data_IF_274764991268
#
_entry.id   IF_274764991268
#
_cell.length_a   1.000
_cell.length_b   1.000
_cell.length_c   1.000
_cell.angle_alpha   90.00
_cell.angle_beta   90.00
_cell.angle_gamma   90.00
#
_symmetry.space_group_name_H-M   'P 1'
#
loop_
_entity.id
_entity.type
_entity.pdbx_description
1 polymer ?
#
# COMPACT_ATOMS: atom_id res chain seq x y z
N UNK A 1 -2.96 9.77 12.33
CA UNK A 1 -1.80 9.65 12.53
C UNK A 1 -1.18 8.50 11.84
N UNK A 2 -0.13 8.88 10.41
CA UNK A 2 0.02 8.05 9.38
C UNK A 2 1.34 7.37 9.47
N UNK A 3 1.53 6.61 9.23
CA UNK A 3 3.36 6.43 9.13
C UNK A 3 3.69 7.03 8.77
N UNK A 4 5.62 7.08 9.29
CA UNK A 4 6.32 7.93 8.07
C UNK A 4 6.62 7.29 6.74
N UNK A 5 7.18 8.33 5.72
CA UNK A 5 6.76 8.11 4.40
C UNK A 5 7.60 6.99 3.73
N UNK A 6 8.83 7.01 4.89
CA UNK A 6 9.91 6.21 4.63
C UNK A 6 9.72 4.44 5.45
N UNK A 7 8.40 4.60 5.86
CA UNK A 7 7.97 3.25 6.18
C UNK A 7 7.35 2.67 5.24
N UNK A 8 7.15 3.45 3.76
CA UNK A 8 6.17 2.60 2.68
C UNK A 8 7.74 1.74 2.00
N UNK A 9 7.20 0.57 1.67
CA UNK A 9 8.86 -0.50 1.27
C UNK A 9 9.00 -0.27 0.07
N UNK A 10 10.23 -0.02 -0.24
CA UNK A 10 10.22 0.73 -1.71
C UNK A 10 11.01 1.91 -1.49
N UNK A 11 10.32 3.13 -0.88
CA UNK A 11 10.86 4.57 -0.40
C UNK A 11 12.21 4.54 0.53
N UNK A 12 12.94 4.44 -0.69
CA UNK A 12 14.42 4.62 -0.27
C UNK A 12 14.47 6.27 0.38
N UNK A 13 15.73 6.26 1.01
CA UNK A 13 15.97 7.69 1.50
C UNK A 13 16.22 8.96 0.56
N UNK A 14 16.75 9.03 -0.80
CA UNK A 14 16.40 9.50 -1.98
C UNK A 14 15.14 10.02 -2.61
N UNK A 15 14.10 8.64 -2.77
CA UNK A 15 12.64 9.43 -2.68
C UNK A 15 12.18 9.75 -1.63
N UNK A 16 11.65 9.28 -0.38
CA UNK A 16 11.97 10.44 0.75
C UNK A 16 11.97 11.42 0.89
N UNK A 17 13.34 11.74 0.56
CA UNK A 17 13.94 13.19 0.84
C UNK A 17 12.88 14.28 -0.67
N UNK A 18 12.89 13.88 -1.91
CA UNK A 18 11.64 14.50 -2.97
C UNK A 18 10.71 14.38 -2.21
N UNK A 19 9.91 13.51 -1.57
CA UNK A 19 8.47 13.76 -1.52
C UNK A 19 8.18 14.34 0.33
N UNK A 20 9.28 14.31 0.73
CA UNK A 20 9.43 15.35 2.21
C UNK A 20 9.73 16.87 1.73
N UNK A 21 10.30 17.29 0.59
CA UNK A 21 10.63 18.49 -0.28
C UNK A 21 8.86 19.53 -0.93
N UNK A 22 8.60 18.04 -1.27
CA UNK A 22 6.77 18.41 -1.55
C UNK A 22 5.71 18.49 -0.55
N UNK A 23 6.20 18.36 0.85
CA UNK A 23 5.78 18.97 1.95
C UNK A 23 4.89 16.77 2.23
N UNK A 24 5.40 16.10 1.53
CA UNK A 24 4.79 14.69 1.76
C UNK A 24 5.79 13.90 2.60
N UNK A 25 5.08 13.73 4.35
CA UNK A 25 6.14 13.40 5.30
C UNK A 25 5.50 11.68 5.88
N UNK A 26 4.21 11.78 5.24
CA UNK A 26 3.29 10.37 6.49
C UNK A 26 2.42 9.75 5.10
N UNK A 27 1.86 8.42 5.49
CA UNK A 27 1.03 8.23 4.47
C UNK A 27 -0.08 8.72 3.99
N UNK A 28 -0.97 9.86 5.83
CA UNK A 28 -1.99 10.49 5.41
C UNK A 28 -1.38 11.55 4.05
N UNK A 29 -0.22 12.28 4.30
CA UNK A 29 -0.01 13.15 3.48
C UNK A 29 -0.20 13.04 1.77
N UNK A 30 0.38 11.86 1.68
CA UNK A 30 0.78 11.10 0.39
C UNK A 30 -0.86 11.11 0.32
N UNK A 31 -1.71 10.18 0.46
CA UNK A 31 -2.73 10.13 -0.03
C UNK A 31 -3.92 11.19 0.10
N UNK A 32 -3.07 12.52 0.80
CA UNK A 32 -4.22 13.91 0.25
C UNK A 32 -3.70 14.27 -1.03
N UNK A 33 -2.33 14.02 -0.78
CA UNK A 33 -2.46 15.01 -2.45
C UNK A 33 -2.79 13.93 -3.89
N UNK A 34 -2.56 12.37 -3.53
CA UNK A 34 -1.98 11.33 -4.36
C UNK A 34 -3.29 10.87 -4.65
N UNK A 35 -4.29 11.22 -3.68
CA UNK A 35 -6.36 10.08 -4.12
C UNK A 35 -6.65 10.20 -5.33
N UNK A 36 -6.53 11.44 -6.27
CA UNK A 36 -6.80 11.60 -7.48
C UNK A 36 -6.03 11.12 -9.00
N UNK A 37 -5.86 10.52 -9.67
CA UNK A 37 -4.87 11.07 -11.27
C UNK A 37 -4.43 11.93 -11.33
N UNK A 38 -4.68 13.36 -11.03
CA UNK A 38 -4.86 14.78 -11.38
C UNK A 38 -3.32 14.76 -10.65
N UNK A 39 -3.69 14.70 -9.19
CA UNK A 39 -2.95 14.64 -7.88
C UNK A 39 -1.82 13.88 -7.78
N UNK A 40 -1.78 12.22 -8.50
CA UNK A 40 -0.64 11.74 -8.63
C UNK A 40 0.35 12.32 -9.88
N UNK A 41 -0.82 12.84 -10.77
CA UNK A 41 0.80 12.88 -11.92
C UNK A 41 1.47 14.84 -11.37
N UNK A 42 0.73 15.55 -10.92
CA UNK A 42 1.39 16.91 -10.22
C UNK A 42 2.44 16.45 -8.95
N UNK A 43 2.47 15.44 -8.05
CA UNK A 43 3.05 14.57 -7.17
C UNK A 43 4.48 14.18 -7.98
N UNK A 44 3.94 12.98 -9.19
CA UNK A 44 5.03 12.90 -9.96
C UNK A 44 6.15 14.25 -10.72
N UNK A 45 5.44 15.11 -11.46
CA UNK A 45 5.88 15.78 -11.90
C UNK A 45 6.84 16.56 -11.11
N UNK A 46 6.25 17.20 -9.84
CA UNK A 46 6.92 17.97 -8.94
C UNK A 46 8.47 17.17 -8.36
N UNK A 47 7.98 15.84 -8.32
CA UNK A 47 9.04 14.98 -7.41
C UNK A 47 9.86 14.43 -8.40
N UNK A 48 9.47 14.63 -9.33
CA UNK A 48 10.21 13.74 -10.44
C UNK A 48 10.51 12.37 -10.56
N UNK A 49 9.30 11.77 -9.77
CA UNK A 49 9.19 10.29 -9.77
C UNK A 49 8.40 9.95 -10.96
N UNK A 50 8.19 8.83 -11.24
CA UNK A 50 7.50 7.87 -12.14
C UNK A 50 5.93 7.75 -11.41
N UNK A 51 5.23 8.10 -12.56
CA UNK A 51 3.38 8.11 -11.84
C UNK A 51 2.91 6.63 -11.72
N UNK A 52 3.97 5.53 -12.07
CA UNK A 52 3.61 4.39 -12.09
C UNK A 52 4.61 4.00 -9.96
N UNK A 53 4.96 4.66 -9.85
CA UNK A 53 5.97 4.73 -8.26
C UNK A 53 4.73 5.20 -7.47
N UNK A 54 4.49 6.55 -7.85
CA UNK A 54 3.45 7.26 -6.99
C UNK A 54 2.09 6.57 -7.00
N UNK A 55 1.60 6.14 -8.04
CA UNK A 55 0.12 5.11 -7.90
C UNK A 55 0.99 4.06 -6.93
N UNK A 56 1.90 3.45 -7.07
CA UNK A 56 1.92 1.93 -6.40
C UNK A 56 2.25 2.24 -4.84
N UNK A 57 3.32 3.65 -4.40
CA UNK A 57 3.26 4.26 -2.75
C UNK A 57 1.82 4.35 -2.55
N UNK A 58 1.08 5.06 -3.05
CA UNK A 58 -0.46 5.77 -2.66
C UNK A 58 -1.15 4.09 -2.29
N UNK A 59 -1.51 3.68 -3.03
CA UNK A 59 -2.12 2.30 -2.73
C UNK A 59 -1.75 1.51 -1.76
N UNK A 60 -0.15 0.96 -1.46
CA UNK A 60 0.11 1.15 -0.48
C UNK A 60 0.18 1.54 0.82
N UNK A 61 0.09 2.77 0.94
CA UNK A 61 -0.46 3.89 1.67
C UNK A 61 -2.12 3.24 2.05
N UNK A 62 -2.59 3.20 1.44
CA UNK A 62 -4.37 3.34 1.17
C UNK A 62 -4.38 1.90 1.79
N UNK A 63 -4.21 0.95 1.82
CA UNK A 63 -4.14 -0.44 2.23
C UNK A 63 -3.49 -0.71 3.56
N UNK A 64 -2.55 0.47 3.47
CA UNK A 64 -1.67 0.46 5.58
C UNK A 64 -2.94 0.78 6.08
N UNK A 65 -3.80 1.44 5.73
CA UNK A 65 -5.22 1.88 7.05
C UNK A 65 -5.83 0.75 7.33
N UNK A 66 -5.72 -0.77 6.83
CA UNK A 66 -6.15 -1.61 7.22
C UNK A 66 -5.65 -2.01 8.24
N UNK A 67 -6.54 -2.10 10.04
CA UNK A 67 -5.76 -2.51 11.05
C UNK A 67 -5.20 -3.88 10.71
N UNK A 68 -3.68 -4.19 11.26
CA UNK A 68 -2.98 -5.50 11.01
C UNK A 68 -2.06 -5.39 9.62
N UNK A 69 -2.00 -4.62 8.76
CA UNK A 69 -1.37 -4.53 7.85
C UNK A 69 0.00 -3.34 7.72
N UNK A 70 1.24 -3.58 8.41
CA UNK A 70 2.09 -2.98 7.89
C UNK A 70 2.90 -2.73 6.80
N UNK A 71 3.93 -1.79 6.61
CA UNK A 71 4.89 -1.89 5.51
C UNK A 71 4.99 -3.68 4.68
N UNK A 72 5.41 -4.76 5.74
CA UNK A 72 5.92 -5.83 4.67
C UNK A 72 4.80 -6.88 4.39
N UNK A 73 3.43 -6.31 5.06
CA UNK A 73 2.34 -6.97 4.31
C UNK A 73 1.70 -6.59 3.53
N UNK A 74 1.61 -5.05 3.80
CA UNK A 74 1.45 -3.89 2.15
C UNK A 74 2.59 -4.36 0.94
N UNK A 75 3.61 -4.63 0.88
CA UNK A 75 4.13 -5.53 -0.47
C UNK A 75 3.63 -6.65 -0.28
N UNK A 76 3.65 -7.40 0.27
CA UNK A 76 3.29 -8.91 -0.24
C UNK A 76 1.57 -9.03 -0.62
N UNK A 77 0.88 -7.95 -0.26
CA UNK A 77 -0.44 -7.86 -1.03
C UNK A 77 -0.17 -7.28 -2.26
N UNK A 78 0.80 -6.20 -2.72
CA UNK A 78 1.02 -5.79 -4.10
C UNK A 78 1.77 -6.64 -4.71
N UNK A 79 2.56 -7.79 -4.34
CA UNK A 79 3.01 -8.80 -5.30
C UNK A 79 1.92 -9.91 -5.91
N UNK A 80 0.99 -10.10 -4.75
CA UNK A 80 0.15 -10.41 -4.55
C UNK A 80 -1.16 -10.05 -6.03
N UNK A 81 -1.25 -9.07 -6.20
CA UNK A 81 -2.17 -8.34 -7.41
C UNK A 81 -3.29 -7.81 -6.42
N UNK A 82 -2.88 -7.76 -5.38
CA UNK A 82 -3.86 -7.08 -4.48
C UNK A 82 -3.49 -5.75 -3.90
N UNK A 83 -3.54 -4.99 -5.03
CA UNK A 83 -3.10 -3.66 -4.26
C UNK A 83 -4.05 -2.58 -3.63
N UNK A 84 -5.63 -2.74 -3.66
CA UNK A 84 -5.61 -1.83 -3.61
C UNK A 84 -7.33 -2.37 -2.04
N UNK A 85 -7.78 -1.45 -1.60
CA UNK A 85 -8.61 -1.65 -0.38
C UNK A 85 -9.88 -2.78 -1.29
N UNK A 86 -10.53 -1.69 -2.37
CA UNK A 86 -11.29 -2.31 -2.85
C UNK A 86 -11.08 -4.27 -3.34
N UNK A 87 -10.11 -4.11 -3.74
CA UNK A 87 -10.18 -5.81 -4.35
C UNK A 87 -9.97 -6.18 -3.08
N UNK A 88 -9.54 -6.01 -2.18
CA UNK A 88 -8.94 -6.48 -0.61
C UNK A 88 -10.26 -6.93 -0.31
N UNK A 89 -11.18 -6.02 -0.24
CA UNK A 89 -12.22 -6.66 0.28
C UNK A 89 -13.29 -7.59 -0.48
N UNK A 90 -13.05 -7.76 -1.34
CA UNK A 90 -13.64 -8.56 -2.63
C UNK A 90 -12.57 -10.38 -2.39
N UNK A 91 -11.53 -10.27 -2.06
CA UNK A 91 -10.97 -11.40 -2.07
C UNK A 91 -11.92 -12.35 -1.06
N UNK A 92 -11.51 -13.81 -1.68
CA UNK A 92 -11.66 -15.00 -0.83
C UNK A 92 -10.31 -15.16 0.35
N UNK A 93 -10.50 -15.29 1.59
CA UNK A 93 -9.43 -15.59 2.39
C UNK A 93 -8.94 -16.30 2.25
N UNK A 94 -9.21 -17.95 2.10
CA UNK A 94 -8.03 -18.93 1.27
C UNK A 94 -7.33 -18.64 0.41
N UNK A 95 -7.93 -18.25 -0.64
CA UNK A 95 -7.34 -18.50 -1.93
C UNK A 95 -6.07 -17.19 -2.03
N UNK A 96 -6.21 -16.08 -1.08
CA UNK A 96 -5.10 -14.92 -1.04
C UNK A 96 -4.21 -15.34 -0.06
N UNK A 97 -4.69 -15.84 0.92
CA UNK A 97 -3.69 -16.85 2.25
C UNK A 97 -2.48 -17.25 0.89
N UNK A 98 -3.30 -18.36 0.83
CA UNK A 98 -2.34 -19.80 -0.39
C UNK A 98 -1.58 -18.70 -1.30
N UNK A 99 -1.86 -17.74 -1.99
CA UNK A 99 -1.08 -16.77 -2.84
C UNK A 99 -0.24 -16.05 -2.21
N UNK A 100 0.02 -15.55 -1.22
CA UNK A 100 0.77 -14.95 -0.21
C UNK A 100 1.67 -15.89 -0.32
N UNK A 101 1.62 -16.73 0.20
CA UNK A 101 2.31 -17.73 0.68
C UNK A 101 3.16 -18.57 -0.35
N UNK A 102 2.98 -18.54 -1.12
CA UNK A 102 3.54 -18.90 -2.88
C UNK A 102 4.42 -17.76 -3.32
N UNK A 103 3.93 -16.79 -2.86
CA UNK A 103 4.79 -15.69 -3.32
C UNK A 103 5.87 -15.01 -2.32
N UNK A 104 5.84 -15.15 -1.02
CA UNK A 104 6.48 -15.36 0.15
C UNK A 104 7.63 -16.39 0.01
N UNK A 105 7.49 -17.49 -0.58
CA UNK A 105 8.04 -18.66 -0.70
C UNK A 105 9.27 -18.12 -1.89
N UNK A 106 8.83 -17.95 -2.97
CA UNK A 106 9.86 -16.98 -3.85
C UNK A 106 10.80 -15.82 -3.33
N UNK A 107 9.72 -14.53 -2.96
CA UNK A 107 10.48 -13.36 -2.39
C UNK A 107 10.91 -12.79 -1.80
N UNK A 108 10.78 -13.84 -0.28
CA UNK A 108 10.84 -14.09 0.97
C UNK A 108 11.18 -12.23 1.72
N UNK A 109 9.41 -11.64 1.37
CA UNK A 109 9.51 -10.72 1.66
C UNK A 109 8.68 -9.96 2.64
N UNK A 110 8.25 -11.47 3.81
CA UNK A 110 7.99 -11.28 5.30
C UNK A 110 8.55 -12.33 5.88
N UNK A 111 8.90 -12.30 7.12
CA UNK A 111 9.46 -13.29 7.91
C UNK A 111 8.36 -14.45 8.30
N UNK A 112 7.35 -13.67 8.49
CA UNK A 112 5.91 -14.73 8.62
C UNK A 112 4.61 -14.41 7.71
N UNK A 113 4.54 -15.50 7.14
CA UNK A 113 3.04 -15.28 6.36
C UNK A 113 2.25 -15.28 7.05
N UNK A 114 1.05 -14.56 6.86
CA UNK A 114 -0.40 -13.96 7.72
C UNK A 114 -1.20 -15.40 7.38
N UNK A 115 -1.69 -16.04 8.48
CA UNK A 115 -2.97 -16.80 9.13
C UNK A 115 -3.98 -16.90 8.24
N UNK A 116 -4.95 -17.67 7.33
CA UNK A 116 -6.15 -17.52 7.14
C UNK A 116 -7.23 -16.26 8.31
N UNK A 117 -7.39 -16.55 9.30
CA UNK A 117 -7.99 -15.62 10.56
C UNK A 117 -7.81 -14.45 10.30
N UNK A 118 -6.39 -13.76 9.69
CA UNK A 118 -5.53 -12.47 10.01
C UNK A 118 -6.24 -11.92 8.68
N UNK A 119 -6.16 -12.92 7.46
CA UNK A 119 -6.59 -12.17 6.08
C UNK A 119 -8.10 -12.06 6.10
N UNK A 120 -8.55 -12.99 6.93
CA UNK A 120 -10.20 -12.48 6.70
C UNK A 120 -10.28 -11.76 7.56
N UNK A 121 -9.89 -11.27 8.85
CA UNK A 121 -9.80 -9.99 9.77
C UNK A 121 -9.71 -8.82 8.34
N UNK A 122 -8.34 -9.02 7.73
CA UNK A 122 -8.03 -7.66 6.63
C UNK A 122 -9.26 -7.49 6.05
N UNK A 123 -9.80 -8.31 5.14
CA UNK A 123 -11.10 -8.86 4.00
C UNK A 123 -12.14 -7.94 4.72
N UNK A 124 -12.52 -8.20 5.76
CA UNK A 124 -13.57 -7.39 6.61
C UNK A 124 -13.22 -6.09 7.06
N UNK A 125 -12.39 -5.66 7.66
CA UNK A 125 -11.87 -4.65 7.31
C UNK A 125 -11.97 -3.40 6.14
N UNK A 126 -10.70 -4.15 5.50
CA UNK A 126 -11.51 -3.70 3.93
C UNK A 126 -12.61 -3.20 3.74
N UNK A 127 -13.40 -4.14 3.80
CA UNK A 127 -15.19 -3.66 2.78
C UNK A 127 -15.71 -2.55 4.23
N UNK A 128 -15.12 -2.39 5.00
CA UNK A 128 -15.43 -1.50 6.22
C UNK A 128 -15.27 0.33 5.85
N UNK A 129 -13.74 0.30 5.08
CA UNK A 129 -13.38 1.46 5.04
C UNK A 129 -13.54 1.84 3.20
N UNK A 130 -13.95 3.11 3.58
CA UNK A 130 -14.07 3.79 2.21
C UNK A 130 -12.41 4.50 1.75
N UNK A 131 -12.73 3.72 0.11
CA UNK A 131 -11.50 3.80 -0.41
C UNK A 131 -11.41 4.95 -0.66
N UNK A 132 -10.37 5.48 -0.42
CA UNK A 132 -9.31 7.21 -0.68
C UNK A 132 -8.79 7.45 -1.95
N UNK A 133 -8.69 6.24 -2.99
CA UNK A 133 -8.08 6.71 -4.46
C UNK A 133 -9.25 6.44 -5.00
N UNK A 134 -9.22 7.15 -6.20
CA UNK A 134 -9.57 7.08 -7.62
C UNK A 134 -8.63 6.73 -8.62
N UNK A 135 -9.34 6.32 -9.57
CA UNK A 135 -8.57 5.66 -10.78
C UNK A 135 -8.79 6.12 -11.62
#
# INVERSE_FOLDING_TARGET
MGYKITEIEGIGAKMAAKLEAAGIKTTDHLLKQCATPAGRKKVADTCGISPKLILKWANMADVMRVSGIGEEYSELLEAANCNTVKQLALRNPANLTRKMNEINEKKKLVRSVPTETQVRKWVEKAGALTPILTY
#
